data_IF_636189733766
#
_entry.id   IF_636189733766
#
_cell.length_a   1.000
_cell.length_b   1.000
_cell.length_c   1.000
_cell.angle_alpha   90.00
_cell.angle_beta   90.00
_cell.angle_gamma   90.00
#
_symmetry.space_group_name_H-M   'P 1'
#
loop_
_entity.id
_entity.type
_entity.pdbx_description
1 polymer ?
#
# COMPACT_ATOMS: atom_id res chain seq x y z
N UNK A 1 8.90 -21.19 -33.78
CA UNK A 1 9.60 -19.90 -32.64
C UNK A 1 8.90 -20.01 -31.57
N UNK A 2 9.36 -21.00 -30.29
CA UNK A 2 9.12 -20.55 -29.06
C UNK A 2 8.90 -18.93 -28.70
N UNK A 3 8.31 -18.04 -28.49
CA UNK A 3 8.42 -17.19 -27.57
C UNK A 3 8.75 -17.64 -26.24
N UNK A 4 10.53 -16.71 -26.07
CA UNK A 4 10.61 -17.09 -24.98
C UNK A 4 10.09 -15.98 -24.26
N UNK A 5 9.85 -16.92 -22.40
CA UNK A 5 8.72 -15.96 -21.82
C UNK A 5 9.95 -14.73 -21.50
N UNK A 6 9.35 -13.38 -21.93
CA UNK A 6 10.23 -12.27 -21.26
C UNK A 6 10.44 -12.31 -19.86
N UNK A 7 11.29 -11.99 -19.18
CA UNK A 7 11.42 -11.71 -17.87
C UNK A 7 10.93 -10.69 -17.07
N UNK A 8 10.58 -9.94 -18.19
CA UNK A 8 10.08 -8.87 -17.99
C UNK A 8 8.41 -8.92 -17.79
N UNK A 9 8.13 -8.08 -16.83
CA UNK A 9 6.66 -8.15 -16.09
C UNK A 9 5.83 -6.66 -16.74
N UNK A 10 6.11 -6.05 -16.13
CA UNK A 10 5.99 -4.48 -17.10
C UNK A 10 7.13 -3.88 -17.18
N UNK A 11 6.95 -2.48 -18.32
CA UNK A 11 7.54 -1.70 -18.84
C UNK A 11 6.72 0.09 -17.81
N UNK A 12 7.14 0.65 -16.73
CA UNK A 12 7.12 2.36 -16.52
C UNK A 12 7.64 2.88 -17.31
N UNK A 13 6.23 3.91 -18.16
CA UNK A 13 6.71 4.71 -18.26
C UNK A 13 6.15 6.45 -17.63
N UNK A 14 7.14 6.98 -17.51
CA UNK A 14 6.44 8.59 -16.22
C UNK A 14 7.12 9.57 -17.25
N UNK A 15 6.39 10.03 -17.70
CA UNK A 15 7.02 12.04 -18.42
C UNK A 15 6.18 13.17 -17.01
N UNK A 16 7.54 13.13 -17.12
CA UNK A 16 8.01 14.87 -16.29
C UNK A 16 8.58 15.95 -16.61
N UNK A 17 8.04 17.05 -15.91
CA UNK A 17 8.82 18.57 -16.58
C UNK A 17 9.18 18.62 -15.33
N UNK A 18 10.55 19.70 -15.35
CA UNK A 18 11.28 20.50 -14.23
C UNK A 18 10.78 21.63 -13.98
N UNK A 19 9.92 22.08 -12.94
CA UNK A 19 9.37 23.23 -12.33
C UNK A 19 9.27 24.11 -13.27
N UNK A 20 10.51 24.90 -14.03
CA UNK A 20 10.44 25.78 -13.98
C UNK A 20 11.05 25.67 -16.11
N UNK A 21 10.91 23.95 -16.05
CA UNK A 21 10.88 23.84 -17.25
C UNK A 21 9.91 23.37 -18.59
N UNK A 22 9.76 23.77 -19.78
CA UNK A 22 9.26 24.16 -20.66
C UNK A 22 9.02 22.20 -21.38
N UNK A 23 9.92 22.09 -21.58
CA UNK A 23 10.08 20.38 -22.13
C UNK A 23 10.20 19.08 -21.07
N UNK A 24 9.16 18.28 -21.43
CA UNK A 24 8.78 16.83 -21.02
C UNK A 24 9.74 16.17 -20.93
N UNK A 25 10.60 15.36 -19.97
CA UNK A 25 11.57 14.17 -20.34
C UNK A 25 10.21 13.10 -19.99
N UNK A 26 11.13 12.15 -20.31
CA UNK A 26 10.40 10.53 -20.17
C UNK A 26 11.38 9.87 -19.49
N UNK A 27 11.09 9.04 -18.51
CA UNK A 27 11.66 8.04 -17.74
C UNK A 27 11.01 6.59 -18.19
N UNK A 28 11.79 5.65 -18.76
CA UNK A 28 11.00 4.50 -19.13
C UNK A 28 12.04 3.52 -18.59
N UNK A 29 11.40 2.52 -17.65
CA UNK A 29 11.85 1.52 -16.83
C UNK A 29 11.01 0.22 -17.13
N UNK A 30 12.20 -0.49 -17.38
CA UNK A 30 10.94 -2.60 -17.49
C UNK A 30 11.58 -3.13 -15.80
N UNK A 31 10.29 -3.48 -15.16
CA UNK A 31 10.37 -4.49 -14.36
C UNK A 31 10.34 -5.67 -14.43
N UNK A 32 11.74 -6.36 -14.14
CA UNK A 32 11.91 -7.78 -14.33
C UNK A 32 11.51 -8.40 -12.99
N UNK A 33 10.86 -9.57 -13.53
CA UNK A 33 11.15 -10.92 -12.53
C UNK A 33 11.95 -10.82 -10.84
N UNK A 34 13.17 -10.68 -11.56
CA UNK A 34 14.65 -10.45 -10.73
C UNK A 34 14.31 -9.41 -9.88
N UNK A 35 13.77 -8.13 -10.39
CA UNK A 35 13.64 -6.84 -9.68
C UNK A 35 12.47 -6.72 -8.66
N UNK A 36 11.29 -7.44 -9.21
CA UNK A 36 10.00 -7.81 -7.87
C UNK A 36 10.23 -8.55 -7.10
N UNK A 37 11.41 -9.66 -7.25
CA UNK A 37 11.42 -10.40 -6.36
C UNK A 37 12.64 -9.51 -5.23
N UNK A 38 13.05 -8.94 -5.21
CA UNK A 38 13.94 -8.34 -4.50
C UNK A 38 13.26 -7.50 -3.20
N UNK A 39 13.94 -7.73 -1.88
CA UNK A 39 13.40 -7.21 -0.79
C UNK A 39 13.06 -5.69 -0.93
N UNK A 40 12.09 -4.70 -0.81
CA UNK A 40 11.94 -3.28 -0.84
C UNK A 40 12.14 -2.59 0.95
N UNK A 41 12.58 -1.37 1.08
CA UNK A 41 13.13 -1.11 2.34
C UNK A 41 11.95 -1.20 3.07
N UNK A 42 12.28 -1.12 4.40
CA UNK A 42 11.38 -1.14 5.51
C UNK A 42 10.69 -0.21 5.35
N UNK A 43 11.10 1.21 4.65
CA UNK A 43 10.26 2.53 4.54
C UNK A 43 9.26 2.58 3.45
N UNK A 44 9.53 1.63 2.67
CA UNK A 44 8.81 1.46 1.50
C UNK A 44 7.46 0.93 1.91
N UNK A 45 7.73 -0.15 2.90
CA UNK A 45 6.84 -1.19 3.26
C UNK A 45 6.10 0.31 4.44
N UNK A 46 6.27 0.81 4.99
CA UNK A 46 6.02 1.61 5.89
C UNK A 46 4.97 2.74 5.74
N UNK A 47 5.41 3.54 4.67
CA UNK A 47 4.74 4.63 3.27
C UNK A 47 3.70 3.75 2.92
N UNK A 48 3.57 2.77 2.38
CA UNK A 48 2.85 2.26 1.97
C UNK A 48 1.77 1.34 2.75
N UNK A 49 1.92 0.96 3.83
CA UNK A 49 0.73 0.76 4.92
C UNK A 49 0.00 2.32 5.51
N UNK A 50 0.93 3.37 5.34
CA UNK A 50 -0.02 4.68 5.78
C UNK A 50 -1.18 5.20 5.03
N UNK A 51 -0.27 4.83 3.56
CA UNK A 51 -1.12 5.51 2.41
C UNK A 51 -2.32 4.22 2.21
N UNK A 52 -2.01 2.93 2.72
CA UNK A 52 -3.40 2.52 2.07
C UNK A 52 -4.42 2.33 3.89
N UNK A 53 -4.06 2.55 4.54
CA UNK A 53 -4.90 3.19 5.73
C UNK A 53 -5.69 4.21 5.65
N UNK A 54 -5.10 5.19 5.52
CA UNK A 54 -5.93 6.28 5.10
C UNK A 54 -6.93 6.36 3.64
N UNK A 55 -6.19 5.76 2.90
CA UNK A 55 -7.41 4.84 1.46
C UNK A 55 -8.63 3.87 2.35
N UNK A 56 -8.28 3.13 3.29
CA UNK A 56 -9.19 2.58 4.07
C UNK A 56 -10.04 3.44 5.33
N UNK A 57 -9.81 4.01 5.83
CA UNK A 57 -10.52 5.06 6.29
C UNK A 57 -11.02 6.17 5.56
N UNK A 58 -10.71 6.12 4.74
CA UNK A 58 -11.70 6.78 4.01
C UNK A 58 -12.51 6.40 2.48
N UNK A 59 -13.05 5.09 2.59
CA UNK A 59 -13.53 4.34 1.74
C UNK A 59 -13.45 4.59 0.65
N UNK A 60 -12.04 5.22 0.19
CA UNK A 60 -11.31 5.19 -0.90
C UNK A 60 -12.04 3.87 -2.31
N UNK A 61 -12.57 4.73 -3.39
CA UNK A 61 -12.79 3.41 -4.52
C UNK A 61 -11.38 2.84 -5.04
N UNK A 62 -10.05 3.44 -5.11
CA UNK A 62 -9.19 2.56 -5.10
C UNK A 62 -8.29 1.84 -4.13
N UNK A 63 -9.07 1.69 -2.94
CA UNK A 63 -8.67 1.09 -2.10
C UNK A 63 -8.62 -0.57 -2.76
N UNK A 64 -9.37 -0.97 -3.53
CA UNK A 64 -9.02 -2.13 -4.16
C UNK A 64 -10.07 -3.16 -3.16
N UNK A 65 -8.95 -4.29 -3.14
CA UNK A 65 -9.03 -5.65 -1.92
C UNK A 65 -7.96 -5.31 -0.87
N UNK A 66 -7.97 -4.00 -0.64
CA UNK A 66 -6.70 -4.05 0.36
C UNK A 66 -7.80 -4.07 2.12
N UNK A 67 -7.26 -4.35 2.57
CA UNK A 67 -7.91 -5.15 4.24
C UNK A 67 -6.86 -3.81 5.04
N UNK A 68 -7.68 -4.45 6.38
CA UNK A 68 -6.82 -3.51 7.41
C UNK A 68 -5.73 -4.72 7.81
N UNK A 69 -5.76 -5.84 7.55
CA UNK A 69 -4.32 -7.05 7.96
C UNK A 69 -3.28 -6.87 7.21
N UNK A 70 -3.68 -6.64 5.74
CA UNK A 70 -2.40 -6.06 4.67
C UNK A 70 -1.97 -4.87 5.75
N UNK A 71 -2.48 -4.01 5.83
CA UNK A 71 -2.32 -2.66 5.83
C UNK A 71 -1.18 -2.70 7.58
N UNK A 72 -1.78 -4.13 8.15
CA UNK A 72 -0.65 -4.22 9.55
C UNK A 72 -0.17 -5.07 9.49
N UNK A 73 0.52 -5.98 8.25
CA UNK A 73 1.79 -6.57 7.77
C UNK A 73 2.66 -6.11 7.14
N UNK A 74 2.34 -4.67 5.96
CA UNK A 74 2.86 -3.62 5.67
C UNK A 74 3.79 -3.22 6.65
N UNK A 75 2.95 -2.75 7.44
CA UNK A 75 3.54 -1.69 9.21
C UNK A 75 4.40 -2.46 9.69
N UNK A 76 4.21 -3.58 9.76
CA UNK A 76 4.71 -4.61 10.61
C UNK A 76 5.98 -4.98 9.90
N UNK A 77 6.53 -4.89 8.90
CA UNK A 77 7.63 -5.53 7.25
C UNK A 77 8.16 -4.38 7.85
N UNK A 78 7.78 -2.78 8.04
CA UNK A 78 7.88 -1.32 7.70
C UNK A 78 8.61 -1.20 9.10
N UNK A 79 8.46 -2.01 10.21
CA UNK A 79 8.74 -1.38 11.33
C UNK A 79 10.47 -1.02 12.12
N UNK A 80 11.07 -1.59 11.64
CA UNK A 80 12.92 -1.35 11.57
C UNK A 80 12.91 -1.46 13.04
N UNK A 81 14.20 -0.50 13.81
CA UNK A 81 14.33 -0.10 14.56
C UNK A 81 13.77 0.46 15.57
N UNK A 82 12.96 1.42 15.15
CA UNK A 82 11.93 2.29 15.77
C UNK A 82 11.95 2.87 16.63
N UNK A 83 13.16 3.60 17.27
CA UNK A 83 13.85 4.34 18.60
C UNK A 83 12.88 5.50 19.04
N UNK A 84 12.13 5.96 18.13
CA UNK A 84 10.31 6.48 18.81
C UNK A 84 9.72 5.99 19.04
N UNK A 85 9.84 4.59 19.18
CA UNK A 85 8.01 4.32 18.99
C UNK A 85 6.55 4.28 18.02
N UNK A 86 7.38 5.17 16.97
CA UNK A 86 6.52 5.90 16.39
C UNK A 86 5.83 4.61 15.07
N UNK A 87 6.36 3.72 14.45
CA UNK A 87 5.82 2.56 14.15
C UNK A 87 4.82 1.93 14.46
N UNK A 88 5.71 1.70 15.86
CA UNK A 88 4.94 0.50 16.96
C UNK A 88 3.33 1.13 17.18
N UNK A 89 3.87 2.82 17.62
CA UNK A 89 2.25 3.18 17.57
C UNK A 89 1.34 3.23 16.55
N UNK A 90 1.63 3.18 15.73
CA UNK A 90 0.86 3.49 14.41
C UNK A 90 0.31 1.35 13.86
N UNK A 91 1.14 1.21 14.25
CA UNK A 91 1.12 -0.59 14.29
C UNK A 91 -0.75 -0.59 15.01
N UNK A 92 0.07 -0.47 16.34
CA UNK A 92 -1.21 -0.32 17.21
C UNK A 92 -2.86 0.00 17.41
N UNK A 93 -2.50 1.57 16.59
CA UNK A 93 -3.89 2.54 15.95
C UNK A 93 -4.42 1.38 14.66
N UNK A 94 -3.65 1.02 13.90
CA UNK A 94 -4.29 0.28 12.67
C UNK A 94 -5.08 -1.13 13.52
N UNK A 95 -4.72 -2.01 14.23
CA UNK A 95 -5.08 -3.08 15.37
C UNK A 95 -6.39 -2.37 16.23
N UNK A 96 -5.98 -1.15 16.97
CA UNK A 96 -7.76 -0.97 17.50
C UNK A 96 -8.87 -0.22 16.55
N UNK A 97 -8.39 0.31 15.31
CA UNK A 97 -9.44 0.45 14.68
C UNK A 97 -10.15 -1.04 13.80
N UNK A 98 -9.37 -1.99 13.73
CA UNK A 98 -10.01 -3.07 12.87
C UNK A 98 -11.38 -2.80 14.81
N UNK A 99 -10.92 -2.80 15.71
CA UNK A 99 -12.35 -3.69 17.22
C UNK A 99 -13.28 -2.44 16.87
N UNK A 100 -12.88 -1.11 16.69
CA UNK A 100 -14.01 -0.56 16.37
C UNK A 100 -15.07 -0.27 15.08
N UNK A 101 -14.49 -0.52 14.33
CA UNK A 101 -15.22 -1.34 12.55
C UNK A 101 -15.84 -2.28 12.65
N UNK A 102 -15.21 -3.13 13.42
CA UNK A 102 -15.66 -4.90 14.09
C UNK A 102 -17.18 -4.37 14.73
N UNK A 103 -17.30 -3.02 16.04
CA UNK A 103 -18.37 -2.61 16.42
C UNK A 103 -19.61 -2.27 16.15
N UNK A 104 -19.15 -1.33 15.52
CA UNK A 104 -20.37 -0.44 14.31
C UNK A 104 -21.36 -1.56 13.34
N UNK A 105 -20.45 -2.83 12.93
CA UNK A 105 -21.24 -3.26 12.47
C UNK A 105 -21.64 -4.11 12.95
N UNK A 106 -21.68 -4.53 14.47
CA UNK A 106 -22.77 -5.31 15.13
C UNK A 106 -23.70 -4.22 15.97
N UNK A 107 -23.53 -3.32 15.80
CA UNK A 107 -24.67 -2.05 16.60
C UNK A 107 -25.37 -1.54 15.42
N UNK A 108 -25.02 -1.61 14.13
CA UNK A 108 -26.21 -1.81 13.10
C UNK A 108 -27.12 -3.27 13.21
N UNK A 109 -27.49 -3.52 14.29
CA UNK A 109 -28.60 -4.92 14.13
C UNK A 109 -29.01 -5.28 13.22
N UNK A 110 -29.59 -6.66 12.43
CA UNK A 110 -30.69 -6.68 11.38
C UNK A 110 -31.84 -6.14 11.18
N UNK A 111 -32.26 -4.79 11.10
CA UNK A 111 -33.45 -3.80 10.67
C UNK A 111 -33.34 -4.56 9.60
N UNK A 112 -34.05 -5.66 8.91
CA UNK A 112 -35.55 -5.89 8.25
C UNK A 112 -36.04 -7.04 8.73
N UNK A 113 -37.01 -6.54 9.26
CA UNK A 113 -38.64 -7.25 9.39
C UNK A 113 -38.57 -7.43 7.93
N UNK A 114 -38.93 -7.91 7.17
CA UNK A 114 -40.27 -8.34 6.30
C UNK A 114 -39.59 -9.75 5.83
#
# INVERSE_FOLDING_TARGET
DAAEASDELLTLKLRYKEPDGDESQLIERPLTREMAAREVSGDFHFAAAVAGYGMLLRDSKYSGSLTLDAVRQLAERGRGDDPNGTRAGFISLVEDSRGLLASETMDKGPDASQ
#
